data_IF_638498713667
#
_entry.id   IF_638498713667
#
_cell.length_a   1.000
_cell.length_b   1.000
_cell.length_c   1.000
_cell.angle_alpha   90.00
_cell.angle_beta   90.00
_cell.angle_gamma   90.00
#
_symmetry.space_group_name_H-M   'P 1'
#
loop_
_entity.id
_entity.type
_entity.pdbx_description
1 polymer ?
#
# COMPACT_ATOMS: atom_id res chain seq x y z
N UNK A 1 1.74 -19.54 -17.60
CA UNK A 1 0.74 -19.70 -18.63
C UNK A 1 0.91 -19.28 -19.89
N UNK A 2 0.59 -17.88 -19.61
CA UNK A 2 0.21 -16.82 -20.77
C UNK A 2 1.65 -15.99 -20.53
N UNK A 3 2.55 -15.99 -19.72
CA UNK A 3 3.77 -14.99 -20.68
C UNK A 3 4.48 -16.55 -21.37
N UNK A 4 4.44 -17.60 -21.55
CA UNK A 4 5.11 -18.70 -21.90
C UNK A 4 4.22 -19.02 -22.99
N UNK A 5 3.26 -18.67 -23.36
CA UNK A 5 2.80 -18.92 -24.73
C UNK A 5 1.16 -19.92 -25.13
N UNK A 6 1.07 -20.31 -23.64
CA UNK A 6 -0.37 -20.51 -23.55
C UNK A 6 -1.24 -19.85 -23.22
N UNK A 7 -2.81 -19.88 -22.73
CA UNK A 7 -4.19 -19.47 -22.68
C UNK A 7 -4.73 -20.25 -21.26
N UNK A 8 -5.33 -19.56 -20.64
CA UNK A 8 -6.41 -19.61 -19.76
C UNK A 8 -7.58 -19.70 -19.73
N UNK A 9 -8.52 -20.19 -19.99
CA UNK A 9 -10.05 -20.26 -20.06
C UNK A 9 -10.72 -20.70 -19.24
N UNK A 10 -11.78 -20.11 -18.51
CA UNK A 10 -13.10 -20.74 -18.00
C UNK A 10 -14.00 -21.40 -18.83
N UNK A 11 -14.55 -22.22 -18.93
CA UNK A 11 -15.66 -22.97 -19.82
C UNK A 11 -16.76 -23.41 -18.99
N UNK A 12 -17.73 -21.74 -19.54
CA UNK A 12 -18.87 -22.38 -18.81
C UNK A 12 -20.07 -23.48 -18.48
N UNK A 13 -20.14 -24.44 -19.40
CA UNK A 13 -19.96 -25.88 -19.29
C UNK A 13 -19.83 -26.75 -18.82
N UNK A 14 -18.58 -26.88 -17.91
CA UNK A 14 -18.14 -27.66 -17.04
C UNK A 14 -18.17 -27.23 -16.04
N UNK A 15 -19.01 -27.80 -15.18
CA UNK A 15 -19.30 -27.40 -13.77
C UNK A 15 -18.67 -28.63 -12.75
N UNK A 16 -18.32 -27.34 -11.99
CA UNK A 16 -17.33 -28.30 -10.71
C UNK A 16 -17.77 -27.68 -9.25
N UNK A 17 -18.88 -28.00 -8.50
CA UNK A 17 -18.93 -27.22 -7.14
C UNK A 17 -17.79 -27.46 -6.19
N UNK A 18 -17.45 -26.14 -5.26
CA UNK A 18 -16.18 -25.90 -4.34
C UNK A 18 -16.99 -25.93 -3.34
N UNK A 19 -16.85 -26.58 -1.74
CA UNK A 19 -17.78 -26.12 -0.88
C UNK A 19 -16.22 -25.18 0.23
N UNK A 20 -16.41 -24.02 -0.11
CA UNK A 20 -15.38 -23.05 0.68
C UNK A 20 -15.41 -23.23 2.31
N UNK A 21 -13.99 -23.27 2.77
CA UNK A 21 -13.95 -23.19 4.00
C UNK A 21 -13.96 -22.14 5.27
N UNK A 22 -14.80 -22.18 6.36
CA UNK A 22 -13.98 -20.71 6.87
C UNK A 22 -12.76 -20.86 7.48
N UNK A 23 -12.26 -21.98 7.73
CA UNK A 23 -10.82 -21.60 8.12
C UNK A 23 -9.99 -23.42 7.14
N UNK A 24 -8.65 -23.31 7.83
CA UNK A 24 -7.87 -24.37 7.02
C UNK A 24 -7.84 -25.37 8.41
N UNK A 25 -8.42 -26.48 7.86
CA UNK A 25 -8.30 -27.25 9.11
C UNK A 25 -6.91 -28.08 9.50
N UNK A 26 -5.75 -28.19 8.41
CA UNK A 26 -4.89 -28.65 8.10
C UNK A 26 -3.27 -27.96 9.13
N UNK A 27 -3.78 -26.38 9.28
CA UNK A 27 -2.78 -25.50 9.39
C UNK A 27 -3.53 -24.13 10.09
N UNK A 28 -3.05 -23.93 11.18
CA UNK A 28 -3.54 -22.56 11.50
C UNK A 28 -2.60 -21.12 11.94
N UNK A 29 -1.67 -21.20 10.90
CA UNK A 29 -0.85 -20.43 10.03
C UNK A 29 -0.39 -20.59 9.16
N UNK A 30 -1.04 -20.15 8.61
CA UNK A 30 -1.01 -20.16 6.95
C UNK A 30 -0.65 -18.77 6.32
N UNK A 31 -0.44 -17.60 7.30
CA UNK A 31 0.35 -16.38 6.77
C UNK A 31 1.57 -16.21 6.27
N UNK A 32 2.62 -16.56 7.24
CA UNK A 32 3.78 -17.71 6.74
C UNK A 32 4.22 -17.98 5.00
N UNK A 33 3.37 -18.55 5.10
CA UNK A 33 3.36 -19.84 3.99
C UNK A 33 2.64 -19.07 2.54
N UNK A 34 1.61 -18.42 2.46
CA UNK A 34 1.04 -17.42 1.68
C UNK A 34 2.16 -16.40 1.45
N UNK A 35 2.39 -15.46 2.52
CA UNK A 35 3.79 -14.68 2.07
C UNK A 35 4.66 -15.13 1.41
N UNK A 36 5.84 -16.37 1.53
CA UNK A 36 6.34 -17.15 1.10
C UNK A 36 6.19 -17.30 -0.29
N UNK A 37 5.14 -18.04 -0.49
CA UNK A 37 4.73 -18.67 -1.99
C UNK A 37 4.20 -17.16 -2.98
N UNK A 38 3.67 -16.37 -2.23
CA UNK A 38 3.74 -15.40 -3.48
C UNK A 38 4.65 -14.45 -3.37
N UNK A 39 5.57 -14.26 -2.06
CA UNK A 39 7.25 -13.63 -2.64
C UNK A 39 7.77 -14.31 -3.97
N UNK A 40 7.68 -15.60 -3.67
CA UNK A 40 8.51 -16.51 -4.92
C UNK A 40 7.79 -16.35 -6.23
N UNK A 41 6.63 -16.16 -6.33
CA UNK A 41 5.74 -16.16 -7.73
C UNK A 41 6.42 -14.49 -7.89
N UNK A 42 6.49 -13.77 -6.87
CA UNK A 42 6.61 -12.29 -7.35
C UNK A 42 8.28 -12.02 -8.05
N UNK A 43 9.25 -12.74 -7.37
CA UNK A 43 10.65 -12.88 -7.90
C UNK A 43 10.98 -13.50 -9.25
N UNK A 44 9.89 -14.36 -9.04
CA UNK A 44 10.40 -15.21 -10.53
C UNK A 44 9.14 -14.37 -11.97
N UNK A 45 8.28 -14.28 -11.38
CA UNK A 45 7.53 -13.59 -12.75
C UNK A 45 7.01 -12.37 -12.85
N UNK A 46 6.57 -11.36 -12.03
CA UNK A 46 6.24 -10.00 -11.88
C UNK A 46 7.43 -8.82 -11.99
N UNK A 47 8.58 -9.12 -12.42
CA UNK A 47 9.53 -8.34 -12.41
C UNK A 47 9.53 -6.72 -11.88
N UNK A 48 9.41 -5.97 -12.62
CA UNK A 48 9.24 -4.49 -11.57
C UNK A 48 8.27 -4.45 -10.93
N UNK A 49 7.12 -5.23 -10.99
CA UNK A 49 5.91 -4.97 -10.56
C UNK A 49 5.76 -6.08 -8.94
N UNK A 50 6.44 -7.26 -8.89
CA UNK A 50 7.32 -7.43 -7.55
C UNK A 50 6.36 -6.27 -6.29
N UNK A 51 7.40 -5.16 -6.74
CA UNK A 51 6.93 -4.30 -5.57
C UNK A 51 5.34 -4.00 -5.56
N UNK A 52 4.34 -4.33 -5.81
CA UNK A 52 2.87 -4.59 -5.39
C UNK A 52 2.65 -5.32 -4.53
N UNK A 53 3.22 -6.49 -4.47
CA UNK A 53 3.28 -7.51 -3.81
C UNK A 53 3.74 -7.32 -2.36
N UNK A 54 4.62 -6.55 -2.72
CA UNK A 54 5.46 -6.04 -1.23
C UNK A 54 4.86 -5.33 -0.41
N UNK A 55 4.29 -4.35 -1.63
CA UNK A 55 3.53 -2.96 -0.93
C UNK A 55 1.65 -4.38 -0.23
N UNK A 56 1.28 -4.91 -0.70
CA UNK A 56 -0.26 -5.36 -0.13
C UNK A 56 0.27 -5.97 0.88
N UNK A 57 1.32 -6.49 1.20
CA UNK A 57 1.72 -7.49 2.37
C UNK A 57 2.63 -6.39 3.65
N UNK A 58 2.39 -5.17 3.12
CA UNK A 58 3.62 -4.56 3.70
C UNK A 58 4.61 -5.39 4.26
N UNK A 59 5.39 -6.13 3.28
CA UNK A 59 6.97 -6.76 3.30
C UNK A 59 8.01 -6.01 2.99
N UNK A 60 9.19 -5.27 3.64
CA UNK A 60 9.56 -4.61 3.03
C UNK A 60 10.32 -4.84 2.03
N UNK A 61 10.56 -4.74 0.56
CA UNK A 61 11.76 -4.95 -0.43
C UNK A 61 12.94 -5.09 -0.08
N UNK A 62 14.01 -4.65 0.93
CA UNK A 62 15.21 -4.99 1.29
C UNK A 62 14.92 -5.63 2.83
N UNK A 63 15.38 -7.07 2.68
CA UNK A 63 15.50 -7.58 3.83
C UNK A 63 13.70 -7.81 4.73
N UNK A 64 12.98 -8.57 3.60
CA UNK A 64 12.09 -9.22 4.09
C UNK A 64 11.00 -9.29 5.19
N UNK A 65 12.26 -10.22 5.68
CA UNK A 65 12.01 -10.69 7.08
C UNK A 65 11.15 -12.09 6.68
N UNK A 66 10.95 -12.42 5.17
CA UNK A 66 10.65 -13.65 4.99
C UNK A 66 10.85 -14.67 4.22
N UNK A 67 12.03 -15.29 4.95
CA UNK A 67 12.74 -16.38 3.92
C UNK A 67 11.63 -17.26 2.90
N UNK A 68 11.64 -16.66 1.86
CA UNK A 68 11.05 -17.59 0.58
C UNK A 68 11.81 -18.21 -0.33
N UNK A 69 12.81 -18.72 0.14
CA UNK A 69 14.19 -20.26 -0.24
C UNK A 69 14.95 -19.44 -1.86
N UNK A 70 15.45 -20.84 -2.41
CA UNK A 70 15.76 -20.33 -3.47
C UNK A 70 15.07 -20.54 -4.59
N UNK A 71 15.01 -19.78 -5.95
CA UNK A 71 13.78 -19.65 -6.97
C UNK A 71 15.04 -19.41 -8.40
N UNK A 72 16.19 -19.48 -8.46
CA UNK A 72 17.03 -19.79 -9.13
C UNK A 72 16.83 -20.42 -10.29
N UNK A 73 16.37 -21.90 -9.79
CA UNK A 73 15.96 -22.73 -11.29
C UNK A 73 14.68 -21.91 -11.77
N UNK A 74 13.82 -21.96 -11.04
CA UNK A 74 12.71 -21.01 -11.76
C UNK A 74 12.93 -19.95 -12.56
N UNK A 75 13.63 -19.13 -12.43
CA UNK A 75 14.16 -17.86 -13.18
C UNK A 75 14.94 -18.59 -14.50
N UNK A 76 15.38 -19.39 -13.85
CA UNK A 76 16.47 -20.01 -15.20
C UNK A 76 15.31 -20.85 -15.91
N UNK A 77 14.35 -21.79 -15.75
CA UNK A 77 13.42 -22.24 -16.33
C UNK A 77 12.79 -20.98 -17.34
N UNK A 78 12.28 -20.11 -17.06
CA UNK A 78 11.25 -19.09 -17.42
C UNK A 78 12.46 -18.44 -18.89
N UNK A 79 13.23 -18.10 -18.62
CA UNK A 79 15.06 -17.53 -19.23
C UNK A 79 14.56 -18.79 -20.74
N UNK A 80 14.91 -20.60 -20.34
CA UNK A 80 14.67 -21.54 -21.20
C UNK A 80 13.63 -21.37 -22.33
N UNK A 81 12.93 -21.08 -21.86
CA UNK A 81 11.21 -21.03 -22.13
C UNK A 81 10.60 -19.59 -22.96
N UNK A 82 11.59 -18.98 -22.82
CA UNK A 82 11.62 -17.57 -23.27
C UNK A 82 10.33 -16.86 -23.43
N UNK A 83 10.30 -16.58 -22.35
CA UNK A 83 9.00 -16.21 -21.76
C UNK A 83 8.63 -14.84 -21.80
N UNK A 84 7.47 -14.43 -21.95
CA UNK A 84 7.43 -12.88 -21.85
C UNK A 84 7.13 -12.21 -20.54
N UNK A 85 7.69 -10.82 -21.15
CA UNK A 85 8.13 -9.80 -19.68
C UNK A 85 6.37 -9.87 -18.58
N UNK A 86 6.29 -9.56 -17.39
CA UNK A 86 5.57 -9.18 -16.70
C UNK A 86 4.68 -7.85 -17.05
N UNK A 87 5.23 -7.09 -17.58
CA UNK A 87 4.67 -5.38 -18.63
C UNK A 87 3.89 -6.01 -19.81
N UNK A 88 4.70 -7.53 -20.50
CA UNK A 88 3.40 -8.02 -22.02
C UNK A 88 1.81 -8.75 -21.58
N UNK A 89 2.49 -8.82 -19.84
CA UNK A 89 1.19 -9.30 -19.37
C UNK A 89 -0.04 -8.78 -18.92
N UNK A 90 0.30 -7.30 -18.32
CA UNK A 90 -0.47 -6.54 -18.13
C UNK A 90 -1.04 -5.77 -19.31
N UNK A 91 -0.09 -5.42 -20.05
CA UNK A 91 -0.48 -4.85 -21.36
C UNK A 91 -1.54 -5.82 -22.46
N UNK A 92 -1.29 -7.08 -22.66
CA UNK A 92 -2.31 -7.70 -23.47
C UNK A 92 -3.71 -8.87 -22.80
N UNK A 93 -2.80 -8.87 -21.64
CA UNK A 93 -3.97 -10.21 -21.28
C UNK A 93 -4.92 -9.22 -19.70
N UNK A 94 -4.03 -8.92 -18.92
CA UNK A 94 -4.15 -8.33 -18.15
C UNK A 94 -4.85 -6.50 -17.76
N UNK A 95 -4.93 -6.25 -18.79
CA UNK A 95 -4.96 -4.34 -18.79
C UNK A 95 -5.94 -3.90 -17.64
N UNK A 96 -6.37 -4.28 -16.99
CA UNK A 96 -7.74 -3.89 -15.99
C UNK A 96 -6.88 -3.37 -14.44
N UNK A 97 -5.68 -3.94 -14.37
CA UNK A 97 -5.10 -4.21 -13.08
C UNK A 97 -4.74 -3.03 -13.23
N UNK A 98 -4.54 -2.25 -11.56
CA UNK A 98 -4.03 -1.06 -11.50
C UNK A 98 -2.62 -1.34 -10.89
N UNK A 99 -1.76 -0.20 -11.64
CA UNK A 99 -0.04 -0.25 -11.08
C UNK A 99 0.09 1.07 -10.32
N UNK A 100 0.90 0.90 -9.40
CA UNK A 100 1.84 1.70 -8.58
C UNK A 100 3.29 2.44 -8.68
N UNK A 101 3.32 2.09 -9.79
CA UNK A 101 4.92 2.66 -10.70
C UNK A 101 5.46 4.32 -9.99
N UNK A 102 4.70 4.85 -9.67
CA UNK A 102 4.81 6.15 -9.06
C UNK A 102 4.79 5.80 -7.46
N UNK A 103 5.23 4.84 -6.51
CA UNK A 103 5.39 4.61 -4.96
C UNK A 103 6.71 4.82 -4.89
N UNK A 104 7.21 5.46 -4.10
CA UNK A 104 8.90 6.09 -3.79
C UNK A 104 8.74 4.92 -2.12
N UNK A 105 7.62 5.06 -0.68
CA UNK A 105 7.89 4.63 0.51
C UNK A 105 6.08 4.11 0.71
N UNK A 106 5.95 2.98 1.50
CA UNK A 106 4.55 2.43 2.01
C UNK A 106 4.96 1.96 3.25
N UNK A 107 3.67 1.42 3.46
CA UNK A 107 3.43 1.04 4.62
C UNK A 107 2.96 1.91 6.03
N UNK A 108 3.14 1.42 7.14
CA UNK A 108 2.72 1.73 8.24
C UNK A 108 3.06 3.43 8.52
N UNK A 109 2.63 4.29 8.47
CA UNK A 109 3.31 5.70 9.05
C UNK A 109 2.81 6.11 10.58
N UNK A 110 4.35 6.31 11.13
CA UNK A 110 4.20 6.91 12.20
C UNK A 110 4.73 7.94 13.00
N UNK A 111 4.20 8.61 14.18
CA UNK A 111 4.83 9.65 14.48
C UNK A 111 5.51 9.47 15.79
N UNK A 112 6.59 10.22 15.61
CA UNK A 112 7.97 10.55 16.75
C UNK A 112 7.26 10.74 18.50
N UNK A 113 5.90 11.66 18.43
CA UNK A 113 5.33 11.61 19.73
C UNK A 113 4.38 10.37 19.94
N UNK A 114 4.15 9.83 19.06
CA UNK A 114 2.99 8.57 19.38
C UNK A 114 3.11 7.11 18.21
N UNK A 115 4.67 6.50 19.25
CA UNK A 115 5.34 5.70 18.85
C UNK A 115 4.40 4.39 18.81
N UNK A 116 3.36 4.25 19.41
CA UNK A 116 2.53 3.12 19.56
C UNK A 116 1.35 2.93 18.49
N UNK A 117 1.02 4.09 18.12
CA UNK A 117 -0.13 4.60 17.05
C UNK A 117 0.47 4.94 15.09
N UNK A 118 -0.57 4.61 14.56
CA UNK A 118 -0.33 4.64 13.25
C UNK A 118 -1.69 5.37 12.41
N UNK A 119 -1.05 6.04 11.67
CA UNK A 119 -2.30 6.94 10.80
C UNK A 119 -2.80 5.70 10.15
N UNK A 120 -4.27 5.69 10.50
CA UNK A 120 -4.97 4.92 10.20
C UNK A 120 -7.03 5.77 8.79
N UNK A 121 -7.05 5.20 7.76
CA UNK A 121 -7.90 5.31 7.42
C UNK A 121 -9.13 5.57 8.59
N UNK A 122 -9.80 4.80 9.05
CA UNK A 122 -10.86 4.78 9.90
C UNK A 122 -11.63 4.27 9.37
N UNK A 123 -13.01 4.32 9.72
CA UNK A 123 -14.50 3.52 9.17
C UNK A 123 -13.93 4.63 7.44
N UNK A 124 -14.50 3.31 6.41
CA UNK A 124 -14.56 3.49 5.33
C UNK A 124 -15.69 4.55 4.69
N UNK A 125 -16.62 5.07 5.51
CA UNK A 125 -17.66 5.91 5.71
C UNK A 125 -17.03 6.83 5.92
N UNK A 126 -16.38 7.23 6.99
CA UNK A 126 -16.02 8.37 7.41
C UNK A 126 -15.24 9.85 6.96
N UNK A 127 -14.60 9.16 5.53
CA UNK A 127 -13.74 10.10 4.92
C UNK A 127 -12.81 11.03 6.26
N UNK A 128 -11.86 10.54 6.93
CA UNK A 128 -11.80 11.18 7.97
C UNK A 128 -10.41 10.01 8.33
N UNK A 129 -9.07 10.56 8.10
CA UNK A 129 -7.93 10.25 8.33
C UNK A 129 -7.89 10.23 9.94
N UNK A 130 -7.96 9.11 10.70
CA UNK A 130 -7.59 8.79 12.39
C UNK A 130 -6.29 8.50 12.91
N UNK A 131 -5.82 8.83 14.26
CA UNK A 131 -4.62 8.00 14.73
C UNK A 131 -5.21 6.71 15.21
N UNK A 132 -4.68 5.27 15.29
CA UNK A 132 -4.73 4.31 15.87
C UNK A 132 -3.91 3.33 16.75
N UNK A 133 -3.68 2.48 16.94
CA UNK A 133 -3.11 1.55 18.35
C UNK A 133 -2.35 0.36 16.71
N UNK A 134 -1.17 0.59 16.54
CA UNK A 134 -0.53 0.03 15.45
C UNK A 134 -1.10 -1.59 15.03
N UNK A 135 -1.50 -2.01 14.03
CA UNK A 135 -1.96 -3.32 13.76
C UNK A 135 -1.32 -3.72 12.68
N UNK A 136 -0.81 -3.18 11.57
CA UNK A 136 -0.80 -3.11 10.10
C UNK A 136 -0.93 -4.08 9.51
N UNK A 137 -2.08 -3.85 9.14
CA UNK A 137 -3.22 -4.61 8.44
C UNK A 137 -3.64 -3.04 7.50
N UNK A 138 -4.46 -3.50 6.05
CA UNK A 138 -4.52 -2.82 5.13
C UNK A 138 -4.90 -1.42 5.55
N UNK A 139 -6.09 -0.90 6.59
CA UNK A 139 -6.66 0.23 6.87
C UNK A 139 -5.09 1.23 7.20
N UNK A 140 -4.15 0.67 7.88
CA UNK A 140 -3.04 1.29 8.17
C UNK A 140 -1.90 1.28 7.58
N UNK A 141 -1.99 0.93 5.81
CA UNK A 141 -1.12 0.88 5.10
C UNK A 141 -1.09 2.12 4.17
N UNK A 142 0.09 2.78 4.21
CA UNK A 142 -0.04 4.07 3.02
C UNK A 142 0.93 3.80 2.04
N UNK A 143 0.86 4.80 1.20
CA UNK A 143 1.79 4.84 -0.01
C UNK A 143 1.67 6.34 -0.38
N UNK A 144 3.55 6.41 -0.27
CA UNK A 144 3.58 8.09 -0.69
C UNK A 144 4.36 8.08 -2.32
N UNK A 145 3.77 8.80 -3.11
CA UNK A 145 4.10 9.04 -4.44
C UNK A 145 4.69 10.23 -4.60
N UNK A 146 5.50 9.89 -6.33
CA UNK A 146 6.60 11.15 -7.03
C UNK A 146 5.63 12.12 -6.91
N UNK A 147 4.42 12.27 -6.97
CA UNK A 147 3.76 13.61 -7.47
C UNK A 147 3.56 14.62 -5.83
N UNK A 148 3.70 13.53 -4.44
CA UNK A 148 3.32 14.09 -3.19
C UNK A 148 2.16 13.22 -2.29
N UNK A 149 1.60 12.31 -3.28
CA UNK A 149 0.23 11.79 -2.81
C UNK A 149 0.92 11.44 -1.69
N UNK A 150 -0.05 11.28 -0.41
CA UNK A 150 0.21 10.88 0.90
C UNK A 150 -1.34 9.81 0.71
N UNK A 151 -1.55 8.49 0.16
CA UNK A 151 -2.85 7.73 0.24
C UNK A 151 -2.74 6.53 0.77
N UNK A 152 -3.86 6.69 1.60
CA UNK A 152 -4.19 5.27 2.93
C UNK A 152 -4.87 4.28 2.54
N UNK A 153 -5.16 3.31 3.02
CA UNK A 153 -6.19 2.21 2.82
C UNK A 153 -5.54 1.27 1.69
N UNK A 154 -6.78 0.56 1.78
CA UNK A 154 -6.43 -1.10 0.62
C UNK A 154 -6.09 -0.49 -0.52
N UNK A 155 -4.86 -1.30 -1.25
CA UNK A 155 -4.80 -1.33 -2.60
C UNK A 155 -6.15 -1.49 -3.50
N UNK A 156 -6.35 -0.72 -4.40
CA UNK A 156 -7.60 -1.77 -5.27
C UNK A 156 -6.73 -2.78 -6.30
N UNK A 157 -7.38 -3.37 -6.74
CA UNK A 157 -6.55 -4.81 -7.81
C UNK A 157 -7.54 -4.40 -8.62
N UNK A 158 -8.52 -3.93 -10.00
CA UNK A 158 -8.15 -3.26 -11.21
C UNK A 158 -9.17 -1.80 -11.30
N UNK A 159 -8.76 -1.36 -11.76
CA UNK A 159 -9.37 -0.01 -12.36
C UNK A 159 -10.95 0.49 -12.07
N UNK A 160 -11.39 -0.37 -12.17
CA UNK A 160 -12.81 -0.34 -11.69
C UNK A 160 -13.28 -0.27 -9.90
N UNK A 161 -12.46 -1.26 -9.09
CA UNK A 161 -12.82 -1.36 -7.66
C UNK A 161 -12.04 -0.20 -6.98
N UNK A 162 -12.66 -0.12 -6.03
CA UNK A 162 -12.08 1.15 -5.03
C UNK A 162 -10.45 0.91 -4.87
N UNK A 163 -10.04 2.02 -4.63
CA UNK A 163 -8.44 2.16 -4.22
C UNK A 163 -8.61 3.06 -2.96
N UNK A 164 -7.19 3.08 -3.08
CA UNK A 164 -6.56 4.29 -1.50
C UNK A 164 -6.87 5.38 -1.59
N UNK A 165 -7.65 6.13 -0.64
CA UNK A 165 -7.77 7.03 -0.62
C UNK A 165 -6.65 8.60 -0.32
N UNK A 166 -6.47 9.43 -1.17
CA UNK A 166 -5.84 10.94 -0.73
C UNK A 166 -6.15 11.19 0.43
N UNK A 167 -5.25 11.76 1.22
CA UNK A 167 -5.25 12.67 2.75
C UNK A 167 -4.92 14.10 1.77
N UNK A 168 -5.95 15.20 2.67
CA UNK A 168 -6.33 16.35 1.93
C UNK A 168 -6.31 17.21 3.34
N UNK A 169 -5.81 18.27 3.12
CA UNK A 169 -5.77 19.08 3.71
C UNK A 169 -6.83 20.39 3.12
N UNK A 170 -7.89 20.71 3.41
CA UNK A 170 -9.29 21.56 2.84
C UNK A 170 -8.79 23.48 3.45
N UNK A 171 -7.54 23.50 4.52
CA UNK A 171 -7.49 24.64 4.55
C UNK A 171 -8.51 25.46 5.77
N UNK A 172 -9.66 24.85 6.10
CA UNK A 172 -10.47 25.22 6.98
C UNK A 172 -10.91 24.38 8.39
N UNK A 173 -11.00 22.75 8.60
CA UNK A 173 -10.72 22.47 9.33
C UNK A 173 -9.19 22.07 9.90
N UNK A 174 -9.07 22.20 11.35
CA UNK A 174 -7.83 20.98 11.67
C UNK A 174 -7.73 19.25 11.62
N UNK A 175 -8.95 18.86 11.28
CA UNK A 175 -8.96 17.05 10.71
C UNK A 175 -8.81 16.85 9.10
N UNK A 176 -7.96 16.34 9.18
CA UNK A 176 -7.15 16.11 7.50
C UNK A 176 -8.55 14.82 6.98
N UNK A 177 -8.82 14.96 5.85
CA UNK A 177 -9.90 14.00 5.17
C UNK A 177 -9.77 12.96 4.05
N UNK A 178 -10.03 12.42 3.68
CA UNK A 178 -9.76 11.21 2.78
C UNK A 178 -10.92 11.22 1.39
N UNK A 179 -10.23 11.49 0.92
CA UNK A 179 -11.24 11.85 -0.58
C UNK A 179 -10.36 10.46 -1.87
N UNK A 180 -11.25 10.57 -2.86
CA UNK A 180 -10.69 9.95 -3.87
C UNK A 180 -9.88 11.11 -4.76
N UNK A 181 -8.94 10.63 -5.13
CA UNK A 181 -7.07 11.45 -5.57
C UNK A 181 -8.11 12.06 -6.67
N UNK A 182 -8.61 11.53 -7.31
CA UNK A 182 -9.44 12.43 -8.67
C UNK A 182 -10.42 13.07 -8.22
N UNK A 183 -11.10 13.48 -7.43
CA UNK A 183 -12.22 13.83 -6.62
C UNK A 183 -11.73 15.13 -6.62
N UNK A 184 -10.58 15.37 -6.42
CA UNK A 184 -10.06 16.83 -5.68
C UNK A 184 -9.76 18.16 -7.05
N UNK A 185 -10.73 18.96 -6.74
CA UNK A 185 -10.45 19.61 -7.72
C UNK A 185 -9.21 20.69 -7.41
N UNK A 186 -9.31 20.50 -6.28
CA UNK A 186 -7.54 22.05 -6.10
C UNK A 186 -6.38 20.79 -5.50
N UNK A 187 -5.49 20.96 -7.05
CA UNK A 187 -4.67 19.91 -6.45
C UNK A 187 -3.57 20.03 -5.68
N UNK A 188 -2.74 21.01 -5.20
CA UNK A 188 -2.43 21.67 -4.38
C UNK A 188 -2.69 20.85 -2.75
N UNK A 189 -3.91 20.60 -2.52
CA UNK A 189 -4.52 20.72 -1.51
C UNK A 189 -4.46 18.68 -0.84
N UNK A 190 -4.19 18.63 -1.95
CA UNK A 190 -4.11 16.16 -1.59
C UNK A 190 -2.22 16.41 -1.70
N UNK A 191 -1.30 17.45 -2.05
CA UNK A 191 -0.08 17.08 -2.10
C UNK A 191 0.36 17.29 -0.99
N UNK A 192 1.06 16.50 -0.60
CA UNK A 192 2.18 16.63 0.93
C UNK A 192 3.82 16.42 0.22
N UNK A 193 4.79 17.17 1.36
CA UNK A 193 6.07 17.21 1.48
C UNK A 193 6.40 16.30 2.19
N UNK A 194 7.10 15.55 2.32
CA UNK A 194 7.13 14.39 3.26
C UNK A 194 9.16 13.96 2.87
N UNK A 195 9.44 14.25 3.92
CA UNK A 195 11.31 13.34 3.81
C UNK A 195 11.22 12.63 5.07
N UNK A 196 11.46 11.26 5.34
CA UNK A 196 11.97 10.76 6.26
C UNK A 196 12.62 11.48 7.33
N UNK A 197 12.09 10.89 8.90
CA UNK A 197 12.24 11.89 10.29
C UNK A 197 11.90 13.09 9.79
N UNK A 198 11.01 14.03 8.82
CA UNK A 198 10.82 15.22 8.67
C UNK A 198 9.16 15.30 9.23
N UNK A 199 9.11 16.76 9.41
CA UNK A 199 7.58 16.83 8.56
C UNK A 199 7.24 16.28 7.39
N UNK A 200 5.16 16.27 8.10
CA UNK A 200 4.72 16.18 6.58
C UNK A 200 3.87 17.20 6.10
N UNK A 201 4.22 18.07 5.21
CA UNK A 201 3.81 19.24 5.00
C UNK A 201 2.68 19.55 4.02
N UNK A 202 1.51 20.06 4.09
CA UNK A 202 0.19 20.77 2.94
C UNK A 202 1.14 21.28 2.32
N UNK A 203 1.17 21.37 0.79
CA UNK A 203 1.62 22.37 -0.18
C UNK A 203 0.78 23.45 -0.37
N UNK A 204 -0.41 23.48 -0.28
CA UNK A 204 -1.69 24.44 -0.67
C UNK A 204 -0.99 25.72 0.42
N UNK A 205 -1.17 24.87 2.29
CA UNK A 205 -1.74 25.84 3.06
C UNK A 205 -0.40 25.87 3.87
N UNK A 206 0.22 25.10 3.77
CA UNK A 206 1.58 25.18 4.28
C UNK A 206 2.22 24.96 5.89
N UNK A 207 0.60 24.13 6.28
CA UNK A 207 0.28 23.27 7.73
C UNK A 207 0.59 21.71 7.73
N UNK A 208 1.39 21.42 9.09
CA UNK A 208 1.51 20.34 9.05
C UNK A 208 0.51 19.10 9.56
N UNK A 209 0.67 18.11 8.95
CA UNK A 209 0.03 16.39 9.59
C UNK A 209 0.80 16.45 11.48
N UNK A 210 0.01 16.67 12.47
CA UNK A 210 0.85 16.64 13.48
C UNK A 210 -0.45 15.63 14.42
N UNK A 211 0.23 15.27 15.77
CA UNK A 211 -0.30 14.68 16.79
C UNK A 211 -0.73 15.47 17.99
N UNK A 212 -1.37 15.81 18.32
CA UNK A 212 -2.03 15.97 19.61
C UNK A 212 -2.60 15.96 20.70
N UNK A 213 -2.27 16.13 22.12
CA UNK A 213 -2.88 15.39 23.11
C UNK A 213 -4.49 16.33 23.42
N UNK A 214 -5.56 15.15 23.21
CA UNK A 214 -7.07 15.42 23.37
C UNK A 214 -7.85 14.95 24.63
N UNK A 215 -8.67 15.51 25.87
CA UNK A 215 -9.11 14.86 26.08
C UNK A 215 -10.42 13.65 26.24
N UNK A 216 -11.06 14.37 24.45
CA UNK A 216 -12.32 13.92 23.79
C UNK A 216 -11.83 12.96 22.65
N UNK A 217 -10.39 13.01 22.50
CA UNK A 217 -9.92 11.72 21.90
C UNK A 217 -9.77 10.33 21.97
N UNK A 218 -10.55 9.56 21.22
CA UNK A 218 -10.12 8.12 21.64
C UNK A 218 -8.25 7.46 21.98
N UNK A 219 -8.03 6.95 22.96
CA UNK A 219 -7.27 7.21 23.15
C UNK A 219 -6.05 8.34 23.87
N UNK A 220 -6.92 9.08 24.10
CA UNK A 220 -5.63 10.54 24.33
C UNK A 220 -5.20 11.53 23.10
N UNK A 221 -5.11 10.98 22.23
CA UNK A 221 -4.75 11.59 20.92
C UNK A 221 -5.05 11.66 19.76
N UNK A 222 -4.96 12.55 19.14
CA UNK A 222 -6.07 12.97 17.88
C UNK A 222 -5.08 13.58 16.84
N UNK A 223 -5.19 13.20 15.58
CA UNK A 223 -4.44 13.17 14.35
C UNK A 223 -5.28 14.73 14.38
N UNK A 224 -3.97 15.61 13.86
CA UNK A 224 -4.39 17.30 12.90
C UNK A 224 -3.59 17.90 12.20
N UNK A 225 -4.30 18.67 11.28
CA UNK A 225 -3.42 19.90 10.54
C UNK A 225 -3.36 21.08 11.24
N UNK A 226 -2.11 21.80 11.48
CA UNK A 226 -2.23 22.86 12.29
C UNK A 226 -0.73 23.06 12.14
N UNK A 227 0.08 24.35 12.53
CA UNK A 227 1.13 25.04 12.07
C UNK A 227 2.21 23.71 12.56
N UNK A 228 3.46 24.22 11.95
CA UNK A 228 4.47 23.10 12.14
C UNK A 228 5.01 23.11 13.43
N UNK A 229 5.05 22.36 14.34
CA UNK A 229 5.85 21.94 15.49
C UNK A 229 7.20 21.30 15.81
N UNK A 230 7.41 20.53 14.43
CA UNK A 230 8.70 20.13 14.28
C UNK A 230 8.77 18.54 14.37
N UNK A 231 7.11 17.70 14.58
CA UNK A 231 7.26 16.89 14.93
C UNK A 231 7.47 15.77 13.28
N UNK A 232 8.20 14.58 13.59
CA UNK A 232 9.12 13.96 12.57
C UNK A 232 7.81 12.53 12.55
N UNK A 233 7.48 12.16 11.07
CA UNK A 233 6.82 11.02 10.79
C UNK A 233 7.88 10.10 10.13
N UNK A 234 7.56 8.68 10.11
CA UNK A 234 8.37 7.71 9.58
C UNK A 234 7.58 7.17 8.85
N UNK A 235 7.54 6.80 7.51
CA UNK A 235 6.90 5.45 6.55
C UNK A 235 7.94 4.54 6.56
N UNK A 236 7.49 3.06 7.13
CA UNK A 236 8.08 1.95 7.11
C UNK A 236 9.01 1.59 6.42
N UNK A 237 8.60 1.32 4.97
CA UNK A 237 9.07 0.63 4.00
C UNK A 237 9.44 1.73 2.52
N UNK A 238 10.62 0.95 1.51
CA UNK A 238 11.05 2.01 0.78
C UNK A 238 11.15 0.77 -0.37
N UNK A 239 10.39 1.72 -1.49
CA UNK A 239 11.05 1.16 -2.98
C UNK A 239 12.34 1.22 -3.77
N UNK A 240 12.61 2.84 -3.45
CA UNK A 240 13.75 3.57 -4.00
C UNK A 240 13.94 4.14 -2.61
N UNK A 241 15.09 3.90 -1.76
CA UNK A 241 16.13 5.19 -1.33
C UNK A 241 16.31 6.03 -2.38
N UNK A 242 15.79 7.57 -1.47
CA UNK A 242 16.53 8.72 -2.20
C UNK A 242 17.95 8.79 -2.19
N UNK A 243 18.53 8.77 -3.35
CA UNK A 243 19.89 9.38 -3.29
C UNK A 243 20.45 10.73 -2.57
N UNK A 244 21.06 10.47 -1.73
CA UNK A 244 21.54 11.54 -0.98
C UNK A 244 22.53 12.37 -2.15
#
# INVERSE_FOLDING_TARGET
VWQCGGSMEVLPCARVAHIERTKKPYNNDIDYYAKRNALRAAEVWMDEYKSHVYMAWNIPMNNPGVDFGDVSERVALRKRMQCQSFRWYLEHVYPEMRIYNNTITYGEVRNSKASGYCLDQGSEDDDKAILYPCHGMSSQLARYSTEGLLQLGPLGSTTFLPDTKCLIDDGRGRTPSLKKCDAVSRISQRLWDFTQNGPIINRDTGRCLEVEMSKDANFGLRLVVQRCSGQKWMIRNWIRHPRH
#
